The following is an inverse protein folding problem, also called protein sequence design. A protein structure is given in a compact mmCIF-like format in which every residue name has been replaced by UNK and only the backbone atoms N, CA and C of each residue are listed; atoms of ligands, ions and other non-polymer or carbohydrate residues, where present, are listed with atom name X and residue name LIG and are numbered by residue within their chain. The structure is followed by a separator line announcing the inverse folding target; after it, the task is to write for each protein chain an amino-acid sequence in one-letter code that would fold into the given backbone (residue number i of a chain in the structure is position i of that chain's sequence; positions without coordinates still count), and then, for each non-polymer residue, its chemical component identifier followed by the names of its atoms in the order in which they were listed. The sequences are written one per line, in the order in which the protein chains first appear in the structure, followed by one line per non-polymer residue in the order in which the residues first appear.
data_IF_944664248898
#
_entry.id   IF_944664248898
#
_cell.length_a   1.000
_cell.length_b   1.000
_cell.length_c   1.000
_cell.angle_alpha   90.00
_cell.angle_beta   90.00
_cell.angle_gamma   90.00
#
_symmetry.space_group_name_H-M   'P 1'
#
loop_
_entity.id
_entity.type
_entity.pdbx_description
1 polymer ?
#
# COMPACT_ATOMS: atom_id res chain seq x y z
N UNK A 1 28.83 -10.99 -14.99
CA UNK A 1 28.65 -9.88 -14.71
C UNK A 1 27.58 -9.78 -14.08
N UNK A 2 27.63 -8.74 -12.96
CA UNK A 2 26.79 -8.42 -11.87
C UNK A 2 25.34 -7.87 -12.65
N UNK A 3 24.11 -9.04 -12.91
CA UNK A 3 23.21 -7.85 -13.84
C UNK A 3 22.55 -7.73 -12.46
N UNK A 4 22.34 -6.54 -12.45
CA UNK A 4 21.45 -5.68 -11.61
C UNK A 4 20.09 -6.44 -11.15
N UNK A 5 20.16 -7.12 -10.06
CA UNK A 5 19.00 -7.59 -9.49
C UNK A 5 17.36 -7.25 -9.54
N UNK A 6 16.46 -7.53 -10.36
CA UNK A 6 14.93 -6.85 -10.26
C UNK A 6 14.50 -6.91 -9.03
N UNK A 7 13.84 -6.06 -8.56
CA UNK A 7 13.29 -6.00 -7.44
C UNK A 7 11.83 -6.53 -7.05
N UNK A 8 11.00 -7.26 -6.59
CA UNK A 8 9.98 -7.35 -6.78
C UNK A 8 9.25 -6.94 -4.98
N UNK A 9 8.49 -6.14 -4.94
CA UNK A 9 7.98 -5.98 -3.65
C UNK A 9 6.36 -6.05 -3.29
N UNK A 10 6.65 -7.14 -1.85
CA UNK A 10 5.25 -7.93 -1.60
C UNK A 10 4.65 -7.07 -0.19
N UNK A 11 3.84 -6.18 -0.36
CA UNK A 11 3.10 -5.42 1.08
C UNK A 11 1.95 -5.99 0.88
N UNK A 12 1.37 -6.88 1.66
CA UNK A 12 -0.17 -7.37 1.61
C UNK A 12 -0.77 -6.10 2.78
N UNK A 13 -2.18 -6.30 2.78
CA UNK A 13 -2.92 -5.16 4.03
C UNK A 13 -2.74 -5.87 5.35
N UNK A 14 -3.19 -5.78 6.45
CA UNK A 14 -3.75 -6.29 8.10
C UNK A 14 -5.04 -6.66 7.76
N UNK A 15 -5.86 -6.22 7.23
CA UNK A 15 -7.43 -6.32 7.15
C UNK A 15 -7.57 -7.74 7.17
N UNK A 16 -8.23 -8.84 8.23
CA UNK A 16 -8.27 -9.96 7.76
C UNK A 16 -9.06 -10.68 6.96
N UNK A 17 -9.89 -9.83 6.46
CA UNK A 17 -10.96 -10.33 5.03
C UNK A 17 -10.53 -9.97 3.86
N UNK A 18 -9.57 -9.37 3.53
CA UNK A 18 -8.74 -9.24 2.38
C UNK A 18 -6.97 -9.55 2.26
N UNK A 19 -6.70 -10.03 3.03
CA UNK A 19 -5.02 -10.52 3.47
C UNK A 19 -4.49 -11.35 2.61
N UNK A 20 -3.70 -10.88 1.30
CA UNK A 20 -3.25 -12.27 0.35
C UNK A 20 -1.41 -12.74 1.38
N UNK A 21 -1.81 -12.54 2.61
CA UNK A 21 -0.66 -12.93 3.55
C UNK A 21 -0.58 -14.82 3.29
N UNK A 22 -1.70 -15.17 3.95
CA UNK A 22 -2.24 -16.53 4.25
C UNK A 22 -1.77 -17.02 3.05
N UNK A 23 -2.40 -16.41 1.75
CA UNK A 23 -2.22 -17.43 0.43
C UNK A 23 -1.16 -17.47 -0.28
N UNK A 24 -0.10 -16.35 0.08
CA UNK A 24 1.20 -16.55 -1.28
C UNK A 24 1.88 -17.22 0.32
N UNK A 25 2.28 -17.75 1.53
CA UNK A 25 3.38 -18.25 2.13
C UNK A 25 3.41 -19.59 2.09
N UNK A 26 2.66 -19.77 1.69
CA UNK A 26 3.06 -21.93 1.19
C UNK A 26 3.82 -21.58 -0.14
N UNK A 27 3.62 -20.87 -1.04
CA UNK A 27 4.68 -20.81 -2.33
C UNK A 27 5.52 -19.86 -2.07
N UNK A 28 5.86 -19.11 -1.33
CA UNK A 28 7.10 -17.59 -1.23
C UNK A 28 8.27 -17.88 -1.58
N UNK A 29 8.86 -18.74 -0.95
CA UNK A 29 9.92 -19.75 -0.86
C UNK A 29 10.68 -20.06 -2.39
N UNK A 30 9.45 -20.55 -2.98
CA UNK A 30 10.20 -21.15 -4.04
C UNK A 30 9.79 -19.86 -5.38
N UNK A 31 9.13 -18.93 -5.09
CA UNK A 31 8.74 -17.90 -6.37
C UNK A 31 10.32 -17.14 -7.04
N UNK A 32 10.98 -16.60 -5.88
CA UNK A 32 12.21 -15.97 -6.94
C UNK A 32 12.86 -16.53 -7.56
N UNK A 33 13.07 -15.73 -8.00
CA UNK A 33 14.17 -16.38 -10.14
C UNK A 33 15.86 -15.92 -8.93
N UNK A 34 16.73 -16.20 -9.80
CA UNK A 34 18.46 -16.13 -9.33
C UNK A 34 18.50 -14.50 -9.60
N UNK A 35 18.17 -13.83 -10.54
CA UNK A 35 17.95 -12.71 -11.02
C UNK A 35 17.38 -11.81 -10.09
N UNK A 36 16.68 -11.84 -9.20
CA UNK A 36 15.38 -11.50 -7.89
C UNK A 36 15.88 -11.56 -6.89
N UNK A 37 15.22 -10.27 -6.23
CA UNK A 37 15.19 -9.85 -4.77
C UNK A 37 13.78 -9.52 -4.65
N UNK A 38 13.28 -10.71 -3.71
CA UNK A 38 11.92 -10.18 -3.09
C UNK A 38 11.90 -9.58 -2.07
N UNK A 39 11.08 -8.79 -1.65
CA UNK A 39 10.79 -8.13 -0.62
C UNK A 39 9.59 -7.74 0.15
N UNK A 40 9.37 -7.98 1.48
CA UNK A 40 7.98 -8.74 2.18
C UNK A 40 8.32 -7.32 2.57
N UNK A 41 6.89 -6.14 2.60
CA UNK A 41 6.99 -5.27 3.75
C UNK A 41 5.57 -5.11 4.10
N UNK A 42 5.66 -5.59 5.74
CA UNK A 42 4.08 -5.71 6.23
C UNK A 42 3.59 -4.02 6.47
N UNK A 43 2.41 -3.90 7.12
CA UNK A 43 1.80 -2.60 7.82
C UNK A 43 2.37 -3.09 8.93
N UNK A 44 2.44 -1.81 9.67
CA UNK A 44 2.77 -1.70 11.36
C UNK A 44 1.50 -2.54 12.17
N UNK A 45 0.21 -2.42 11.94
CA UNK A 45 -1.07 -2.82 12.62
C UNK A 45 -1.13 -4.41 11.99
N UNK A 46 -0.27 -5.14 11.39
CA UNK A 46 -0.47 -6.60 11.00
C UNK A 46 0.28 -7.13 12.66
N UNK A 47 -0.52 -8.19 12.92
CA UNK A 47 0.26 -8.97 14.26
C UNK A 47 1.44 -9.80 13.99
N UNK A 48 2.40 -9.41 15.25
CA UNK A 48 3.58 -10.05 14.95
C UNK A 48 3.53 -12.01 14.82
N UNK A 49 2.46 -12.67 15.28
CA UNK A 49 2.56 -14.07 15.40
C UNK A 49 1.99 -14.15 13.12
N UNK A 50 1.96 -12.96 12.57
CA UNK A 50 1.54 -13.78 11.47
C UNK A 50 3.40 -13.20 10.20
N UNK A 51 3.98 -12.07 11.02
CA UNK A 51 4.98 -11.68 10.34
C UNK A 51 6.19 -12.93 10.68
N UNK A 52 5.98 -13.74 11.62
CA UNK A 52 7.08 -14.60 12.20
C UNK A 52 7.16 -15.98 11.47
N UNK A 53 6.11 -16.17 10.53
CA UNK A 53 6.40 -17.17 9.58
C UNK A 53 7.18 -17.03 8.41
N UNK A 54 6.74 -15.42 8.01
CA UNK A 54 8.05 -14.99 6.90
C UNK A 54 9.22 -15.12 7.16
N UNK A 55 9.40 -14.63 8.58
CA UNK A 55 10.78 -14.53 8.93
C UNK A 55 11.72 -15.67 8.85
N UNK A 56 11.22 -16.67 9.08
CA UNK A 56 12.03 -18.15 8.49
C UNK A 56 12.15 -18.45 7.24
N UNK A 57 11.14 -17.60 6.06
CA UNK A 57 11.73 -18.12 4.82
C UNK A 57 13.06 -17.14 4.56
N UNK A 58 13.38 -16.03 4.90
CA UNK A 58 14.37 -15.14 5.25
C UNK A 58 15.44 -16.12 4.47
N UNK A 59 16.19 -15.44 2.97
CA UNK A 59 17.55 -16.06 2.58
C UNK A 59 18.01 -14.93 1.36
N UNK A 60 18.48 -14.84 0.39
CA UNK A 60 20.01 -13.96 -0.38
C UNK A 60 18.83 -13.44 -1.62
N UNK A 61 17.38 -14.23 -1.52
CA UNK A 61 16.44 -13.97 -2.69
C UNK A 61 15.48 -13.51 -2.14
N UNK A 62 14.81 -13.75 -0.87
CA UNK A 62 14.03 -13.18 0.17
C UNK A 62 14.47 -12.62 1.38
N UNK A 63 13.84 -10.80 1.48
CA UNK A 63 13.84 -10.16 2.49
C UNK A 63 12.92 -9.58 3.17
N UNK A 64 12.86 -9.35 4.47
CA UNK A 64 11.96 -8.80 5.22
C UNK A 64 12.44 -7.46 5.21
N UNK A 65 11.38 -6.77 5.26
CA UNK A 65 11.57 -4.84 5.62
C UNK A 65 11.04 -4.48 6.53
N UNK A 66 11.79 -3.50 7.51
CA UNK A 66 11.01 -3.83 8.88
C UNK A 66 10.91 -2.11 9.03
N UNK A 67 11.73 -1.56 8.41
CA UNK A 67 11.73 0.12 9.00
C UNK A 67 9.73 0.53 8.17
N UNK A 68 9.69 1.37 8.88
CA UNK A 68 8.44 2.29 9.14
C UNK A 68 8.10 2.95 7.74
N UNK A 69 9.23 3.47 7.09
CA UNK A 69 9.09 4.17 5.67
C UNK A 69 9.34 3.73 4.43
N UNK A 70 8.35 3.19 3.68
CA UNK A 70 8.49 2.70 2.41
C UNK A 70 8.45 3.20 1.42
N UNK A 71 8.99 4.62 1.39
CA UNK A 71 9.68 5.05 0.20
C UNK A 71 11.02 5.00 -0.56
N UNK A 72 11.96 4.90 0.54
CA UNK A 72 12.80 3.88 -0.34
C UNK A 72 12.47 2.63 -1.32
N UNK A 73 11.73 1.93 -0.56
CA UNK A 73 11.63 0.59 -1.22
C UNK A 73 10.23 0.60 -2.99
N UNK A 74 9.64 1.80 -2.59
CA UNK A 74 8.59 2.16 -3.76
C UNK A 74 9.43 2.29 -4.72
N UNK A 75 10.92 3.17 -4.43
CA UNK A 75 11.41 3.64 -5.70
C UNK A 75 12.45 2.81 -6.15
N UNK A 76 12.43 1.92 -5.57
CA UNK A 76 14.11 0.64 -5.86
C UNK A 76 13.06 -0.42 -6.35
N UNK A 77 11.99 -0.59 -6.21
CA UNK A 77 10.92 -1.75 -6.62
C UNK A 77 10.13 -1.91 -8.40
N UNK A 78 10.33 -2.90 -9.07
CA UNK A 78 10.20 -2.71 -10.28
C UNK A 78 9.30 -3.58 -10.23
N UNK A 79 8.33 -4.34 -9.51
CA UNK A 79 6.91 -4.60 -9.48
C UNK A 79 6.47 -4.63 -8.25
N UNK A 80 4.92 -4.31 -8.09
CA UNK A 80 4.31 -4.68 -6.61
C UNK A 80 3.29 -5.02 -6.74
N UNK A 81 3.06 -6.13 -5.99
CA UNK A 81 2.54 -6.83 -5.28
C UNK A 81 1.69 -7.16 -4.05
N UNK A 82 0.36 -7.13 -4.16
CA UNK A 82 -0.30 -6.66 -3.02
C UNK A 82 -1.82 -6.68 -3.38
N UNK A 83 -2.57 -6.43 -2.25
CA UNK A 83 -4.34 -7.04 -2.29
C UNK A 83 -5.21 -5.90 -2.78
N UNK A 84 -5.60 -5.48 -1.20
CA UNK A 84 -6.56 -3.90 -0.81
C UNK A 84 -5.78 -2.69 -0.36
N UNK A 85 -4.35 -2.83 -0.36
CA UNK A 85 -4.15 -1.85 0.65
C UNK A 85 -3.83 -0.70 -0.66
N UNK A 86 -3.55 0.63 0.54
CA UNK A 86 -3.65 2.02 -0.21
C UNK A 86 -2.31 2.07 -0.50
N UNK A 87 -1.06 1.16 -0.23
CA UNK A 87 0.14 1.50 -1.16
C UNK A 87 0.04 1.19 -2.43
N UNK A 88 -0.91 0.68 -2.96
CA UNK A 88 -0.88 0.08 -4.73
C UNK A 88 -1.07 1.88 -5.24
N UNK A 89 -2.00 2.64 -4.58
CA UNK A 89 -2.12 4.17 -5.16
C UNK A 89 -0.74 5.24 -4.90
N UNK A 90 -0.58 4.93 -3.74
CA UNK A 90 1.07 5.55 -4.12
C UNK A 90 2.25 4.87 -5.04
N UNK A 91 2.27 3.59 -5.10
CA UNK A 91 3.17 2.87 -6.42
C UNK A 91 2.82 3.16 -7.75
N UNK A 92 1.49 3.52 -8.09
CA UNK A 92 1.29 4.12 -9.31
C UNK A 92 1.37 5.02 -9.81
N UNK A 93 1.63 6.34 -8.77
CA UNK A 93 2.62 7.73 -8.65
C UNK A 93 3.79 7.25 -9.61
N UNK A 94 4.39 6.15 -9.81
CA UNK A 94 6.01 5.65 -10.62
C UNK A 94 5.62 5.27 -11.70
N UNK A 95 4.19 4.98 -12.07
CA UNK A 95 3.71 4.53 -13.15
C UNK A 95 4.58 2.97 -13.54
N UNK A 96 4.50 2.21 -12.32
CA UNK A 96 5.21 1.15 -12.47
C UNK A 96 4.37 -0.28 -12.12
N UNK A 97 4.55 -1.53 -13.11
CA UNK A 97 3.49 -2.60 -13.13
C UNK A 97 3.40 -2.92 -11.26
N UNK A 98 1.91 -3.40 -11.41
CA UNK A 98 0.99 -3.67 -10.04
C UNK A 98 0.36 -5.06 -9.91
N UNK A 99 0.33 -5.82 -9.02
CA UNK A 99 -0.08 -7.00 -9.38
C UNK A 99 -1.24 -7.08 -8.07
N UNK A 100 -2.02 -7.54 -8.27
CA UNK A 100 -3.08 -7.47 -7.18
C UNK A 100 -3.52 -9.01 -6.85
N UNK A 101 -3.95 -9.24 -5.53
CA UNK A 101 -4.71 -10.77 -5.27
C UNK A 101 -6.17 -10.39 -4.90
N UNK A 102 -6.88 -10.86 -5.07
CA UNK A 102 -8.27 -11.13 -5.01
C UNK A 102 -8.71 -9.30 -4.87
N UNK A 103 -8.11 -8.42 -5.34
CA UNK A 103 -8.90 -6.84 -5.71
C UNK A 103 -10.08 -7.24 -6.37
N UNK A 104 -10.87 -6.57 -5.79
CA UNK A 104 -12.69 -6.04 -6.17
C UNK A 104 -12.64 -4.90 -6.97
N UNK A 105 -11.73 -3.85 -6.46
CA UNK A 105 -11.75 -2.36 -6.81
C UNK A 105 -10.68 -1.86 -7.98
N UNK A 106 -10.69 -0.96 -8.93
CA UNK A 106 -9.84 -0.70 -10.23
C UNK A 106 -9.18 -1.55 -10.74
N UNK A 107 -9.16 -2.48 -11.18
CA UNK A 107 -9.08 -3.57 -12.15
C UNK A 107 -8.04 -3.34 -12.95
N UNK A 108 -8.48 -2.09 -13.68
CA UNK A 108 -7.50 -1.70 -14.93
C UNK A 108 -6.07 -1.21 -14.35
N UNK A 109 -5.49 -1.11 -12.94
CA UNK A 109 -4.64 -1.18 -12.63
C UNK A 109 -3.68 -1.78 -12.68
N UNK A 110 -3.97 -2.85 -13.13
CA UNK A 110 -2.88 -3.98 -13.06
C UNK A 110 -3.28 -5.15 -13.11
N UNK A 111 -2.73 -6.48 -13.29
CA UNK A 111 -2.96 -7.75 -13.15
C UNK A 111 -3.28 -8.28 -12.13
N UNK A 112 -4.70 -8.39 -11.66
CA UNK A 112 -5.45 -9.19 -10.76
C UNK A 112 -5.58 -10.43 -10.99
N UNK A 113 -5.01 -11.27 -9.93
CA UNK A 113 -4.95 -12.62 -9.82
C UNK A 113 -5.92 -12.72 -8.47
N UNK A 114 -6.77 -14.34 -8.59
CA UNK A 114 -7.63 -14.87 -7.70
C UNK A 114 -6.58 -15.99 -7.30
N UNK A 115 -5.93 -16.93 -7.81
CA UNK A 115 -4.97 -17.56 -7.47
C UNK A 115 -3.96 -17.69 -7.20
N UNK A 116 -3.27 -17.91 -6.17
CA UNK A 116 -1.67 -18.12 -6.16
C UNK A 116 -0.53 -18.30 -7.54
N UNK A 117 -1.31 -19.91 -8.38
CA UNK A 117 -0.12 -20.01 -9.11
C UNK A 117 -0.26 -19.64 -10.39
N UNK A 118 -0.93 -18.22 -10.50
CA UNK A 118 -0.84 -17.23 -11.53
C UNK A 118 0.23 -16.09 -10.87
N UNK A 119 0.53 -16.42 -9.83
CA UNK A 119 1.74 -14.93 -9.43
C UNK A 119 3.02 -15.02 -10.17
N UNK A 120 3.28 -16.49 -10.38
CA UNK A 120 4.65 -16.46 -11.21
C UNK A 120 4.76 -15.77 -12.48
N UNK A 121 3.82 -16.67 -13.59
CA UNK A 121 3.10 -15.90 -14.58
C UNK A 121 2.59 -14.05 -14.99
N UNK A 122 2.17 -13.61 -13.61
CA UNK A 122 1.35 -12.04 -13.43
C UNK A 122 3.10 -11.50 -13.26
N UNK A 123 4.14 -12.28 -12.45
CA UNK A 123 5.49 -10.84 -12.62
C UNK A 123 6.09 -10.97 -13.90
N UNK A 124 6.12 -12.49 -14.35
CA UNK A 124 6.62 -12.21 -15.70
C UNK A 124 6.16 -11.75 -16.98
N UNK A 125 5.04 -11.46 -17.03
CA UNK A 125 4.50 -10.98 -18.12
C UNK A 125 4.78 -9.15 -17.49
N UNK A 126 4.38 -9.13 -15.77
CA UNK A 126 4.93 -7.64 -15.65
C UNK A 126 6.10 -7.06 -15.82
N UNK A 127 7.29 -7.91 -15.68
CA UNK A 127 8.35 -7.27 -16.10
C UNK A 127 8.92 -7.24 -17.47
N UNK A 128 8.10 -8.02 -18.36
CA UNK A 128 8.63 -8.38 -19.92
C UNK A 128 7.52 -6.95 -20.46
N UNK A 129 6.57 -6.57 -20.10
CA UNK A 129 5.60 -5.61 -20.65
C UNK A 129 5.29 -4.72 -19.62
N UNK A 130 6.17 -3.57 -19.04
CA UNK A 130 5.87 -2.79 -17.50
C UNK A 130 4.45 -1.62 -17.98
N UNK A 131 4.58 -1.10 -19.24
CA UNK A 131 4.00 -0.54 -19.70
C UNK A 131 2.15 -1.05 -20.15
N UNK A 132 2.27 -2.18 -19.81
CA UNK A 132 0.98 -2.71 -20.10
C UNK A 132 -0.45 -2.15 -19.29
N UNK A 133 -0.52 -1.81 -18.11
CA UNK A 133 -1.61 -1.00 -17.49
C UNK A 133 -1.10 0.25 -17.38
N UNK A 134 -0.08 1.10 -18.01
CA UNK A 134 0.09 2.28 -17.50
C UNK A 134 -1.30 3.40 -18.04
N UNK A 135 -2.10 3.33 -18.64
CA UNK A 135 -3.11 3.75 -19.15
C UNK A 135 -4.49 4.02 -18.02
N UNK A 136 -4.25 2.71 -17.81
CA UNK A 136 -5.33 2.14 -16.52
C UNK A 136 -5.12 2.69 -15.27
N UNK A 137 -3.29 2.62 -14.99
CA UNK A 137 -3.17 3.45 -14.01
C UNK A 137 -3.10 4.66 -14.06
N UNK A 138 -2.57 5.54 -14.49
CA UNK A 138 -3.11 7.13 -15.38
C UNK A 138 -4.98 7.27 -15.05
N UNK A 139 -5.35 6.48 -15.56
CA UNK A 139 -7.09 7.12 -15.44
C UNK A 139 -7.37 6.37 -13.93
N UNK A 140 -6.70 5.73 -13.16
CA UNK A 140 -7.36 5.45 -11.60
C UNK A 140 -6.68 6.52 -10.74
N UNK A 141 -4.96 7.19 -11.20
CA UNK A 141 -4.74 8.00 -10.52
C UNK A 141 -5.37 9.11 -10.61
N UNK A 142 -6.21 9.75 -11.54
CA UNK A 142 -6.38 10.72 -12.08
C UNK A 142 -7.99 10.99 -11.33
N UNK A 143 -8.43 9.80 -10.69
CA UNK A 143 -9.93 9.68 -10.06
C UNK A 143 -9.65 10.05 -8.09
N UNK A 144 -8.09 9.81 -8.04
CA UNK A 144 -7.88 9.51 -6.73
C UNK A 144 -6.96 11.36 -6.26
N UNK A 145 -6.25 11.07 -7.11
CA UNK A 145 -4.93 12.26 -7.08
C UNK A 145 -4.95 12.65 -8.32
N UNK A 146 -6.15 13.79 -8.68
CA UNK A 146 -6.28 14.62 -9.92
C UNK A 146 -4.97 15.67 -10.08
N UNK A 147 -4.45 16.37 -8.56
CA UNK A 147 -3.03 16.96 -8.75
C UNK A 147 -1.75 16.54 -8.68
N UNK A 148 -0.95 16.56 -10.00
CA UNK A 148 0.19 16.27 -9.24
C UNK A 148 1.35 17.12 -9.45
N UNK A 149 1.17 18.42 -9.33
CA UNK A 149 2.00 19.93 -9.32
C UNK A 149 2.56 19.86 -7.83
N UNK A 150 2.53 19.21 -7.36
CA UNK A 150 3.24 19.30 -5.78
C UNK A 150 2.55 20.23 -4.80
N UNK A 151 1.69 20.76 -5.67
CA UNK A 151 0.95 21.90 -4.59
C UNK A 151 -0.30 21.56 -3.69
N UNK A 152 -0.67 20.08 -3.41
CA UNK A 152 -1.25 19.41 -2.55
C UNK A 152 -1.51 19.91 -1.15
N UNK A 153 -0.30 19.77 -0.56
CA UNK A 153 -0.93 20.39 1.00
C UNK A 153 -0.99 21.86 0.95
N UNK A 154 -0.31 22.74 0.13
CA UNK A 154 -0.66 24.19 -0.21
C UNK A 154 -2.25 24.42 -0.26
N UNK A 155 -2.89 24.02 -1.26
CA UNK A 155 -4.29 24.04 -1.59
C UNK A 155 -5.22 23.33 -0.40
N UNK A 156 -4.89 22.04 0.64
CA UNK A 156 -5.09 22.27 1.92
C UNK A 156 -4.90 23.48 2.80
N UNK A 157 -4.36 24.03 2.65
CA UNK A 157 -3.67 25.06 3.98
C UNK A 157 -4.66 26.34 3.09
N UNK A 158 -4.60 26.78 2.38
CA UNK A 158 -4.81 27.57 1.18
C UNK A 158 -6.88 27.51 1.61
N UNK A 159 -7.25 26.41 1.79
CA UNK A 159 -8.67 26.32 1.74
C UNK A 159 -9.18 26.09 3.16
N UNK A 160 -7.76 25.67 4.40
CA UNK A 160 -8.35 26.11 5.41
C UNK A 160 -8.42 27.65 6.45
N UNK A 161 -7.76 28.12 5.58
CA UNK A 161 -7.12 30.00 5.76
C UNK A 161 -8.60 30.02 5.18
N UNK A 162 -8.63 30.09 3.82
CA UNK A 162 -10.77 30.50 3.89
C UNK A 162 -11.47 30.01 4.58
N UNK A 163 -11.81 29.05 4.83
CA UNK A 163 -12.68 28.80 5.91
C UNK A 163 -12.68 29.38 6.95
N UNK A 164 -11.46 29.37 7.57
CA UNK A 164 -11.42 30.39 8.77
C UNK A 164 -11.99 31.70 8.51
N UNK A 165 -11.38 32.39 7.90
CA UNK A 165 -11.97 33.95 7.21
C UNK A 165 -13.90 33.96 7.04
N UNK A 166 -13.95 32.75 6.09
CA UNK A 166 -15.64 32.43 6.03
C UNK A 166 -16.21 32.58 7.25
N UNK A 167 -17.74 33.01 7.06
CA UNK A 167 -18.53 32.73 8.34
C UNK A 167 -19.61 31.42 8.04
N UNK A 168 -19.05 30.30 6.99
CA UNK A 168 -19.39 29.10 7.09
C UNK A 168 -18.87 28.19 8.50
N UNK A 169 -18.52 28.37 8.95
CA UNK A 169 -18.21 28.30 10.18
C UNK A 169 -19.21 27.96 11.31
N UNK A 170 -19.81 29.15 11.09
CA UNK A 170 -20.92 29.73 11.89
C UNK A 170 -22.07 28.65 11.72
N UNK A 171 -22.36 28.52 10.50
CA UNK A 171 -23.50 27.70 9.93
C UNK A 171 -23.37 26.10 9.95
N UNK A 172 -22.34 25.54 10.27
CA UNK A 172 -21.90 24.28 10.51
C UNK A 172 -22.11 23.81 11.78
N UNK A 173 -23.44 23.03 11.57
CA UNK A 173 -23.72 21.64 12.64
C UNK A 173 -22.96 21.47 14.15
N UNK A 174 -23.51 21.58 14.84
CA UNK A 174 -22.37 20.67 16.32
C UNK A 174 -22.15 19.81 15.72
N UNK A 175 -20.93 19.28 16.00
CA UNK A 175 -20.40 18.01 15.61
C UNK A 175 -21.17 17.16 17.37
N UNK A 176 -21.81 15.70 17.25
CA UNK A 176 -22.36 15.21 18.74
C UNK A 176 -21.04 14.89 19.70
N UNK A 177 -21.97 14.52 20.82
CA UNK A 177 -21.07 14.91 22.01
C UNK A 177 -20.14 13.99 21.96
N UNK A 178 -20.83 12.24 21.74
CA UNK A 178 -19.68 11.31 21.64
C UNK A 178 -19.18 11.28 22.89
N UNK A 179 -19.75 11.54 24.32
CA UNK A 179 -19.22 11.17 25.31
C UNK A 179 -18.41 9.63 25.43
N UNK A 180 -18.85 8.77 25.32
CA UNK A 180 -18.74 7.73 25.75
C UNK A 180 -17.46 7.06 24.67
N UNK A 181 -17.16 7.48 23.38
CA UNK A 181 -16.23 7.00 22.84
C UNK A 181 -15.10 8.24 23.50
N UNK A 182 -15.37 9.21 23.64
CA UNK A 182 -14.31 9.94 23.98
C UNK A 182 -13.71 9.23 25.39
N UNK A 183 -14.80 8.98 26.41
CA UNK A 183 -14.30 8.42 27.73
C UNK A 183 -13.37 7.05 27.48
N UNK A 184 -13.96 6.24 26.32
CA UNK A 184 -12.89 5.36 26.10
C UNK A 184 -11.57 5.59 25.48
N UNK A 185 -11.09 6.29 24.49
CA UNK A 185 -10.45 6.98 23.51
C UNK A 185 -9.30 7.49 24.93
N UNK A 186 -9.66 8.51 26.00
CA UNK A 186 -8.85 8.94 27.22
C UNK A 186 -8.42 7.60 27.97
N UNK A 187 -9.59 6.64 28.16
CA UNK A 187 -8.92 5.71 28.88
C UNK A 187 -7.69 4.91 28.69
N UNK A 188 -7.81 4.43 27.16
CA UNK A 188 -6.74 4.25 26.53
C UNK A 188 -5.37 4.93 26.42
N UNK A 189 -4.93 6.06 26.14
CA UNK A 189 -4.20 6.92 26.10
C UNK A 189 -3.90 7.65 27.41
N UNK A 190 -4.58 7.21 28.55
CA UNK A 190 -4.37 8.28 29.56
C UNK A 190 -4.18 10.29 29.42
N UNK A 191 -4.91 10.37 28.56
CA UNK A 191 -4.66 11.44 28.44
C UNK A 191 -6.06 12.33 28.32
N UNK A 192 -6.19 13.23 29.83
CA UNK A 192 -7.50 13.55 30.69
C UNK A 192 -7.86 14.92 30.98
N UNK A 193 -6.59 15.74 29.84
CA UNK A 193 -6.36 16.99 30.04
C UNK A 193 -7.66 17.56 28.84
N UNK A 194 -8.16 18.61 29.25
CA UNK A 194 -9.13 19.23 28.65
C UNK A 194 -8.69 20.52 27.95
N UNK A 195 -9.27 20.54 26.77
CA UNK A 195 -8.89 21.72 25.71
C UNK A 195 -10.17 22.04 24.74
#
# INVERSE_FOLDING_TARGET
MNSAKRIILYAPTFSPKFKSSEKILPILEDLPKDDELWIVKFHDLMRVKETDHFSKLQNDSLLLYSNPDNIPLLQIADVLISDTSSVVYEFMLLDKPVITIDSKDRLEKGINITDVRQLRPAVDRSLANPEEYCMGRKRVLNQIHPYRDTQNSRRVLDAVDELLESSILKDLKKKPLNLYRKYRVRRKFGHWIII
#
